data_IF_153374788468
#
_entry.id   IF_153374788468
#
_cell.length_a   1.000
_cell.length_b   1.000
_cell.length_c   1.000
_cell.angle_alpha   90.00
_cell.angle_beta   90.00
_cell.angle_gamma   90.00
#
_symmetry.space_group_name_H-M   'P 1'
#
loop_
_entity.id
_entity.type
_entity.pdbx_description
1 polymer ?
#
# COMPACT_ATOMS: atom_id res chain seq x y z
N UNK A 1 -71.66 49.70 2.68
CA UNK A 1 -71.26 48.12 2.21
C UNK A 1 -70.12 48.41 1.12
N UNK A 2 -68.66 48.72 1.85
CA UNK A 2 -68.06 48.97 0.16
C UNK A 2 -67.52 47.73 -0.28
N UNK A 3 -67.28 47.40 -1.01
CA UNK A 3 -66.45 46.09 -2.04
C UNK A 3 -64.94 46.17 -1.76
N UNK A 4 -64.41 44.76 -1.16
CA UNK A 4 -62.97 44.34 -0.62
C UNK A 4 -62.73 43.79 -2.03
N UNK A 5 -61.98 44.53 -3.00
CA UNK A 5 -60.84 44.20 -3.99
C UNK A 5 -60.19 43.32 -3.57
N UNK A 6 -60.06 42.24 -3.70
CA UNK A 6 -58.83 41.18 -3.78
C UNK A 6 -57.60 41.45 -5.05
N UNK A 7 -56.31 41.58 -4.05
CA UNK A 7 -55.10 41.87 -4.81
C UNK A 7 -54.86 40.56 -5.68
N UNK A 8 -54.20 40.24 -6.80
CA UNK A 8 -53.56 38.91 -6.84
C UNK A 8 -52.11 38.80 -6.64
N UNK A 9 -51.90 38.05 -6.00
CA UNK A 9 -50.17 37.96 -5.24
C UNK A 9 -49.79 37.48 -6.52
N UNK A 10 -48.72 38.23 -7.01
CA UNK A 10 -47.53 38.28 -8.22
C UNK A 10 -46.80 36.75 -7.48
N UNK A 11 -46.74 35.46 -8.89
CA UNK A 11 -45.97 34.52 -8.36
C UNK A 11 -44.47 35.07 -8.25
N UNK A 12 -43.68 34.42 -6.63
CA UNK A 12 -42.66 34.56 -6.52
C UNK A 12 -41.68 34.10 -7.15
N UNK A 13 -40.76 34.04 -8.08
CA UNK A 13 -39.86 33.86 -8.63
C UNK A 13 -39.13 32.95 -7.83
N UNK A 14 -38.64 31.90 -8.20
CA UNK A 14 -37.65 30.40 -7.79
C UNK A 14 -36.24 30.68 -8.43
N UNK A 15 -35.35 31.36 -7.49
CA UNK A 15 -33.94 31.40 -8.22
C UNK A 15 -33.51 29.91 -8.72
N UNK A 16 -32.98 29.51 -9.51
CA UNK A 16 -32.23 28.18 -9.88
C UNK A 16 -31.45 28.29 -9.03
N UNK A 17 -31.09 26.44 -8.55
CA UNK A 17 -30.48 26.45 -7.57
C UNK A 17 -28.99 26.21 -8.50
N UNK A 18 -28.04 27.00 -7.68
CA UNK A 18 -26.72 26.73 -8.62
C UNK A 18 -26.13 25.84 -9.23
N UNK A 19 -25.77 25.53 -10.30
CA UNK A 19 -25.25 24.38 -11.12
C UNK A 19 -23.91 23.94 -10.25
N UNK A 20 -24.04 22.16 -9.47
CA UNK A 20 -22.62 21.78 -9.23
C UNK A 20 -21.50 22.07 -10.22
N UNK A 21 -20.55 22.91 -9.10
CA UNK A 21 -19.54 22.52 -9.48
C UNK A 21 -18.65 22.43 -10.54
N UNK A 22 -18.27 22.11 -11.92
CA UNK A 22 -17.39 21.25 -12.69
C UNK A 22 -16.31 21.01 -11.92
N UNK A 23 -16.27 19.89 -11.58
CA UNK A 23 -15.33 18.93 -11.27
C UNK A 23 -13.80 18.76 -12.09
N UNK A 24 -12.65 19.44 -11.80
CA UNK A 24 -11.63 20.23 -12.59
C UNK A 24 -11.07 18.76 -13.33
N UNK A 25 -10.94 18.64 -14.17
CA UNK A 25 -10.32 17.55 -14.89
C UNK A 25 -9.02 16.89 -14.26
N UNK A 26 -8.78 15.89 -13.67
CA UNK A 26 -7.24 15.20 -12.99
C UNK A 26 -6.41 16.15 -14.36
N UNK A 27 -5.39 16.32 -13.59
CA UNK A 27 -3.95 16.45 -14.54
C UNK A 27 -3.63 14.87 -15.02
N UNK A 28 -2.87 14.81 -16.38
CA UNK A 28 -1.97 13.51 -16.82
C UNK A 28 -1.57 13.19 -16.40
N UNK A 29 -1.93 11.34 -15.87
CA UNK A 29 -0.99 10.57 -14.28
C UNK A 29 -2.02 11.15 -13.14
N UNK A 30 -2.54 11.53 -12.84
CA UNK A 30 -3.14 11.72 -11.51
C UNK A 30 -4.40 11.15 -11.49
N UNK A 31 -5.32 10.59 -12.68
CA UNK A 31 -6.30 9.70 -12.47
C UNK A 31 -5.88 7.94 -12.12
N UNK A 32 -4.66 7.64 -12.74
CA UNK A 32 -3.92 6.60 -12.58
C UNK A 32 -3.68 6.19 -11.10
N UNK A 33 -2.83 7.24 -10.47
CA UNK A 33 -2.53 7.25 -9.24
C UNK A 33 -4.10 7.01 -8.45
N UNK A 34 -5.12 8.07 -8.31
CA UNK A 34 -6.49 7.87 -8.01
C UNK A 34 -7.04 6.48 -7.87
N UNK A 35 -6.94 5.50 -9.03
CA UNK A 35 -7.21 4.57 -9.35
C UNK A 35 -7.06 3.62 -8.19
N UNK A 36 -5.37 3.79 -8.55
CA UNK A 36 -4.75 3.00 -7.41
C UNK A 36 -5.15 3.14 -6.31
N UNK A 37 -4.73 3.72 -5.61
CA UNK A 37 -5.09 4.82 -4.08
C UNK A 37 -6.96 4.49 -3.79
N UNK A 38 -7.78 4.57 -4.77
CA UNK A 38 -9.12 4.01 -4.65
C UNK A 38 -9.07 2.52 -4.29
N UNK A 39 -8.29 1.30 -5.36
CA UNK A 39 -7.75 0.23 -5.30
C UNK A 39 -7.71 -0.42 -3.54
N UNK A 40 -6.33 0.29 -3.64
CA UNK A 40 -5.78 0.28 -2.18
C UNK A 40 -7.18 0.52 -0.85
N UNK A 41 -7.87 1.32 -0.87
CA UNK A 41 -8.57 1.92 -0.15
C UNK A 41 -9.87 0.63 0.25
N UNK A 42 -9.96 0.18 -1.28
CA UNK A 42 -11.00 -0.76 -1.26
C UNK A 42 -10.62 -2.02 -0.24
N UNK A 43 -9.63 -2.54 -0.35
CA UNK A 43 -8.66 -3.49 -0.15
C UNK A 43 -8.29 -3.77 1.31
N UNK A 44 -8.81 -2.38 2.17
CA UNK A 44 -8.70 -2.26 3.89
C UNK A 44 -9.86 -2.98 4.27
N UNK A 45 -11.14 -2.79 3.21
CA UNK A 45 -12.47 -3.03 3.80
C UNK A 45 -12.91 -4.08 4.04
N UNK A 46 -13.16 -4.76 5.43
CA UNK A 46 -13.64 -6.53 5.50
C UNK A 46 -14.04 -6.95 3.88
N UNK A 47 -14.40 -8.17 3.98
CA UNK A 47 -15.11 -8.77 2.57
C UNK A 47 -14.11 -8.21 0.91
N UNK A 48 -12.96 -7.77 1.86
CA UNK A 48 -12.56 -6.91 0.57
C UNK A 48 -11.79 -8.26 -0.68
N UNK A 49 -11.77 -9.69 -0.50
CA UNK A 49 -11.55 -10.73 -0.92
C UNK A 49 -11.48 -10.91 -2.33
N UNK A 50 -12.43 -9.97 -2.75
CA UNK A 50 -12.84 -9.97 -4.32
C UNK A 50 -13.54 -8.50 -4.80
N UNK A 51 -12.57 -7.59 -5.49
CA UNK A 51 -12.87 -6.24 -6.12
C UNK A 51 -12.73 -6.71 -6.99
N UNK A 52 -14.42 -6.09 -7.46
CA UNK A 52 -14.52 -6.19 -9.48
C UNK A 52 -14.51 -4.44 -9.80
N UNK A 53 -14.37 -4.75 -11.02
CA UNK A 53 -13.74 -3.52 -11.61
C UNK A 53 -14.72 -2.66 -12.15
N UNK A 54 -16.46 -3.14 -11.84
CA UNK A 54 -17.57 -2.84 -11.44
C UNK A 54 -17.55 -1.82 -10.61
N UNK A 55 -16.83 -2.39 -8.81
CA UNK A 55 -17.33 -1.68 -8.30
C UNK A 55 -16.10 -0.43 -7.40
N UNK A 56 -15.00 -0.93 -7.99
CA UNK A 56 -13.96 0.23 -8.19
C UNK A 56 -14.52 1.47 -9.31
N UNK A 57 -14.87 1.37 -9.93
CA UNK A 57 -15.73 2.35 -11.13
C UNK A 57 -17.08 3.27 -10.71
N UNK A 58 -17.67 2.46 -9.79
CA UNK A 58 -19.15 2.95 -8.70
C UNK A 58 -18.22 3.89 -7.51
N UNK A 59 -17.17 3.39 -7.07
CA UNK A 59 -16.52 4.06 -6.05
C UNK A 59 -15.42 5.15 -6.66
N UNK A 60 -15.25 5.42 -7.78
CA UNK A 60 -14.38 6.57 -8.26
C UNK A 60 -15.79 7.25 -9.22
N UNK A 61 -16.96 6.92 -9.51
CA UNK A 61 -17.88 7.75 -9.73
C UNK A 61 -17.40 7.77 -11.06
N UNK A 62 -17.20 6.90 -12.26
CA UNK A 62 -16.92 6.95 -13.15
C UNK A 62 -17.24 4.96 -13.90
N UNK A 63 -17.34 5.25 -15.52
CA UNK A 63 -17.74 4.16 -15.97
C UNK A 63 -16.75 2.78 -16.10
N UNK A 64 -16.84 2.02 -16.43
CA UNK A 64 -15.55 0.85 -16.43
C UNK A 64 -14.51 1.03 -17.31
N UNK A 65 -15.27 1.38 -18.53
CA UNK A 65 -14.63 1.76 -19.76
C UNK A 65 -14.05 2.74 -19.42
N UNK A 66 -13.50 3.76 -18.25
CA UNK A 66 -12.83 5.12 -18.49
C UNK A 66 -11.75 4.39 -17.25
N UNK A 67 -12.09 3.45 -16.52
CA UNK A 67 -10.95 2.48 -15.95
C UNK A 67 -9.83 2.04 -17.25
N UNK A 68 -10.47 1.27 -18.32
CA UNK A 68 -9.57 0.64 -18.61
C UNK A 68 -8.84 1.76 -19.90
N UNK A 69 -8.99 2.84 -19.97
CA UNK A 69 -8.27 3.70 -20.79
C UNK A 69 -7.00 3.92 -19.98
N UNK A 70 -6.71 3.61 -18.63
CA UNK A 70 -5.87 3.87 -18.12
C UNK A 70 -5.16 2.49 -17.66
N UNK A 71 -5.92 1.81 -17.79
CA UNK A 71 -5.41 0.15 -17.01
C UNK A 71 -5.84 -0.90 -18.20
N UNK A 72 -5.33 -1.57 -19.34
CA UNK A 72 -5.86 -2.80 -20.33
C UNK A 72 -6.65 -4.01 -19.30
N UNK A 73 -6.56 -4.15 -17.96
CA UNK A 73 -7.29 -5.31 -17.43
C UNK A 73 -6.86 -5.02 -16.05
N UNK A 74 -7.89 -5.68 -15.24
CA UNK A 74 -8.04 -5.35 -13.77
C UNK A 74 -6.41 -5.69 -13.46
N UNK A 75 -5.71 -7.19 -13.79
CA UNK A 75 -4.01 -7.55 -13.69
C UNK A 75 -3.28 -6.79 -14.11
N UNK A 76 -3.33 -5.69 -14.68
CA UNK A 76 -2.46 -4.66 -14.78
C UNK A 76 -3.19 -3.51 -13.59
N UNK A 77 -4.27 -3.19 -12.84
CA UNK A 77 -4.32 -2.27 -12.10
C UNK A 77 -3.67 -2.96 -10.86
N UNK A 78 -3.63 -4.22 -10.19
CA UNK A 78 -2.55 -5.01 -9.69
C UNK A 78 -1.49 -4.20 -9.50
N UNK A 79 -1.15 -4.52 -10.76
CA UNK A 79 0.81 -4.55 -11.48
C UNK A 79 1.00 -3.06 -10.74
N UNK A 80 0.46 -2.30 -11.51
CA UNK A 80 0.59 -0.63 -10.62
C UNK A 80 0.33 -0.36 -9.60
N UNK A 81 -0.45 -1.72 -8.97
CA UNK A 81 -0.19 -1.26 -7.29
C UNK A 81 0.93 -1.79 -6.57
N UNK A 82 1.37 -2.87 -7.21
CA UNK A 82 2.52 -3.44 -6.71
C UNK A 82 3.79 -2.69 -7.06
N UNK A 83 3.86 -2.19 -8.48
CA UNK A 83 4.87 -0.93 -8.67
C UNK A 83 5.19 -0.04 -7.71
N UNK A 84 3.59 0.51 -7.28
CA UNK A 84 3.87 1.71 -6.35
C UNK A 84 4.14 1.19 -5.14
N UNK A 85 4.27 0.21 -4.75
CA UNK A 85 4.15 -0.57 -3.76
C UNK A 85 6.24 -0.24 -3.37
N UNK A 86 6.25 -1.18 -4.54
CA UNK A 86 7.61 -1.42 -4.63
C UNK A 86 8.97 -0.29 -4.66
N UNK A 87 8.25 1.13 -5.82
CA UNK A 87 8.61 2.11 -5.36
C UNK A 87 9.04 3.12 -4.23
N UNK A 88 7.78 2.78 -3.55
CA UNK A 88 7.46 3.47 -2.53
C UNK A 88 8.89 2.91 -1.15
N UNK A 89 8.85 1.55 -0.88
CA UNK A 89 9.80 0.86 -0.04
C UNK A 89 10.78 0.96 -0.27
N UNK A 90 11.23 0.80 -1.66
CA UNK A 90 12.89 0.69 -1.62
C UNK A 90 13.45 2.42 -2.28
N UNK A 91 12.63 3.51 -2.37
CA UNK A 91 12.86 4.64 -2.00
C UNK A 91 13.01 4.43 -0.87
N UNK A 92 12.57 4.57 0.31
CA UNK A 92 12.63 4.41 1.96
C UNK A 92 13.69 3.74 2.21
N UNK A 93 14.30 2.59 1.58
CA UNK A 93 15.19 1.42 1.61
C UNK A 93 16.60 2.49 1.35
N UNK A 94 16.29 2.98 0.30
CA UNK A 94 17.94 3.75 0.21
C UNK A 94 17.89 5.01 0.69
N UNK A 95 17.03 5.75 1.00
CA UNK A 95 17.12 6.97 2.02
C UNK A 95 17.41 6.51 3.42
N UNK A 96 17.38 4.95 4.26
CA UNK A 96 18.02 4.79 4.84
C UNK A 96 19.43 4.26 4.65
N UNK A 97 20.02 3.49 3.60
CA UNK A 97 21.15 3.37 3.24
C UNK A 97 21.96 4.66 3.21
N UNK A 98 21.38 5.94 2.36
CA UNK A 98 22.17 6.67 2.47
C UNK A 98 22.51 7.67 3.88
N UNK A 99 22.01 7.33 5.17
CA UNK A 99 22.11 7.44 6.19
C UNK A 99 22.66 7.32 7.35
N UNK A 100 22.61 5.50 7.04
CA UNK A 100 22.71 4.68 8.13
C UNK A 100 23.87 3.56 7.17
N UNK A 101 25.19 3.68 8.28
CA UNK A 101 25.80 2.94 7.87
C UNK A 101 25.58 1.35 7.66
N UNK A 102 26.28 0.67 6.89
CA UNK A 102 26.03 -0.82 6.96
C UNK A 102 26.23 -1.67 7.81
N UNK A 103 25.26 -2.36 8.26
CA UNK A 103 25.32 -3.33 9.74
C UNK A 103 24.35 -3.26 10.34
N UNK A 104 23.98 -3.84 11.46
CA UNK A 104 22.36 -4.53 12.62
C UNK A 104 21.70 -2.89 12.54
N UNK A 105 22.58 -1.70 12.84
CA UNK A 105 21.96 -0.28 12.67
C UNK A 105 20.61 -0.38 11.81
N UNK A 106 21.08 -0.64 10.30
CA UNK A 106 20.74 0.00 9.19
C UNK A 106 19.58 -1.85 8.63
N UNK A 107 20.13 -2.64 9.40
CA UNK A 107 18.72 -3.51 8.92
C UNK A 107 17.89 -3.65 10.14
N UNK A 108 17.73 -3.45 11.18
CA UNK A 108 16.62 -2.59 11.91
C UNK A 108 16.16 -1.87 11.51
N UNK A 109 16.77 -1.07 11.02
CA UNK A 109 15.86 0.45 10.18
C UNK A 109 15.00 0.17 9.16
N UNK A 110 15.68 -0.59 8.22
CA UNK A 110 14.78 -1.53 7.67
C UNK A 110 13.72 -2.07 7.30
N UNK A 111 13.90 -3.00 8.48
CA UNK A 111 12.88 -3.86 9.12
C UNK A 111 11.57 -2.97 9.64
N UNK A 112 11.95 -2.01 10.48
CA UNK A 112 11.21 -1.13 11.22
C UNK A 112 10.02 -0.33 10.25
N UNK A 113 11.19 0.32 9.19
CA UNK A 113 10.19 0.78 8.20
C UNK A 113 9.25 -0.03 7.49
N UNK A 114 9.35 -1.13 7.13
CA UNK A 114 8.64 -2.05 6.42
C UNK A 114 7.45 -2.68 6.86
N UNK A 115 7.64 -2.72 8.39
CA UNK A 115 6.46 -2.93 9.42
C UNK A 115 5.60 -2.12 9.72
N UNK A 116 6.40 -0.42 9.62
CA UNK A 116 5.36 1.07 9.76
C UNK A 116 4.80 1.05 8.45
N UNK A 117 5.50 0.96 7.16
CA UNK A 117 4.45 1.28 6.08
C UNK A 117 3.49 0.62 5.59
N UNK A 118 3.69 -1.17 6.09
CA UNK A 118 2.44 -1.58 5.97
C UNK A 118 1.49 -1.08 7.19
N UNK A 119 1.81 -0.93 8.13
CA UNK A 119 0.66 -0.74 9.23
C UNK A 119 -0.27 1.01 8.68
N UNK A 120 0.77 1.71 8.02
CA UNK A 120 -0.13 2.84 7.47
C UNK A 120 -1.03 2.72 5.98
N UNK A 121 -0.59 0.94 5.64
CA UNK A 121 -1.11 1.30 4.22
C UNK A 121 -1.71 -0.12 4.60
N UNK A 122 -2.75 -0.69 5.30
CA UNK A 122 -3.60 -1.71 5.36
C UNK A 122 -3.84 -2.83 3.84
N UNK A 123 -4.40 -1.58 2.97
CA UNK A 123 -4.98 -1.92 1.91
C UNK A 123 -3.91 -3.04 0.92
N UNK A 124 -2.74 -2.37 1.22
CA UNK A 124 -1.59 -2.66 0.47
C UNK A 124 -0.79 -3.54 1.13
N UNK A 125 -0.86 -4.37 2.34
CA UNK A 125 -0.36 -5.21 3.02
C UNK A 125 -0.88 -6.34 2.64
N UNK A 126 -2.71 -6.20 2.34
CA UNK A 126 -3.31 -7.42 1.91
C UNK A 126 -2.35 -7.67 0.38
N UNK A 127 -2.17 -7.20 -0.34
CA UNK A 127 -1.65 -7.10 -1.97
C UNK A 127 0.34 -7.61 -1.01
N UNK A 128 0.77 -7.26 -0.37
CA UNK A 128 1.72 -7.98 0.16
C UNK A 128 2.48 -9.43 0.36
N UNK A 129 0.79 -9.24 1.34
CA UNK A 129 0.87 -10.47 1.75
C UNK A 129 0.20 -11.94 1.10
N UNK A 130 -0.58 -11.01 -0.45
CA UNK A 130 -0.81 -12.26 -1.08
C UNK A 130 -2.40 -12.47 -0.76
N UNK A 131 -3.17 -12.38 -0.11
CA UNK A 131 -4.64 -12.13 0.34
C UNK A 131 -5.23 -11.75 -0.55
N UNK A 132 -5.08 -10.66 -1.38
CA UNK A 132 -5.63 -9.68 -2.05
C UNK A 132 -5.17 -10.51 -3.56
N UNK A 133 -4.47 -11.56 -3.94
CA UNK A 133 -3.62 -11.82 -5.08
C UNK A 133 -4.53 -13.47 -5.79
N UNK A 134 -5.29 -13.90 -4.48
CA UNK A 134 -5.42 -15.41 -4.76
C UNK A 134 -6.42 -15.56 -5.89
N UNK A 135 -7.42 -14.92 -6.08
CA UNK A 135 -8.45 -14.93 -7.01
C UNK A 135 -7.52 -14.07 -8.75
N UNK A 136 -6.33 -13.84 -8.44
CA UNK A 136 -5.44 -12.97 -9.44
C UNK A 136 -4.50 -13.73 -10.53
N UNK A 137 -3.76 -13.50 -11.33
CA UNK A 137 -2.85 -13.81 -12.15
C UNK A 137 -1.86 -14.27 -11.28
N UNK A 138 -1.12 -15.34 -11.88
CA UNK A 138 -0.55 -15.97 -10.37
C UNK A 138 1.12 -14.97 -10.62
N UNK A 139 1.62 -14.44 -11.40
CA UNK A 139 2.47 -13.49 -11.97
C UNK A 139 2.54 -12.52 -10.94
N UNK A 140 1.81 -11.95 -10.44
CA UNK A 140 1.45 -11.38 -9.43
C UNK A 140 1.69 -11.54 -7.89
N UNK A 141 1.86 -12.74 -7.85
CA UNK A 141 1.98 -13.57 -6.77
C UNK A 141 4.05 -13.68 -6.36
N UNK A 142 4.01 -14.18 -7.74
CA UNK A 142 5.34 -13.95 -8.11
C UNK A 142 6.10 -13.13 -8.09
N UNK A 143 5.66 -11.59 -8.33
CA UNK A 143 6.09 -10.36 -8.17
C UNK A 143 6.20 -9.90 -6.90
N UNK A 144 5.21 -10.48 -6.14
CA UNK A 144 5.19 -10.45 -4.56
C UNK A 144 6.20 -10.84 -3.81
N UNK A 145 7.14 -12.20 -4.54
CA UNK A 145 7.90 -13.09 -3.71
C UNK A 145 9.03 -12.32 -4.55
N UNK A 146 9.25 -11.84 -5.50
CA UNK A 146 10.78 -11.34 -6.03
C UNK A 146 10.86 -10.00 -5.24
N UNK A 147 9.86 -9.11 -4.60
CA UNK A 147 10.24 -8.07 -3.39
C UNK A 147 10.65 -8.77 -2.37
N UNK A 148 10.20 -9.67 -2.01
CA UNK A 148 10.48 -10.20 -0.62
C UNK A 148 12.00 -10.39 -0.71
N UNK A 149 12.14 -11.24 -1.57
CA UNK A 149 13.93 -11.81 -2.45
C UNK A 149 14.30 -10.72 -2.43
N UNK A 150 14.03 -9.36 -2.74
CA UNK A 150 15.33 -7.68 -2.85
C UNK A 150 15.05 -7.49 -1.37
N UNK A 151 14.18 -7.54 -0.77
CA UNK A 151 14.20 -6.83 0.51
C UNK A 151 15.52 -8.11 1.77
N UNK A 152 15.14 -9.16 1.05
CA UNK A 152 16.46 -10.29 2.30
C UNK A 152 18.04 -10.11 1.44
N UNK A 153 17.56 -9.55 0.16
CA UNK A 153 19.40 -9.42 -0.49
C UNK A 153 19.68 -8.04 0.24
N UNK A 154 18.63 -7.30 0.62
CA UNK A 154 19.39 -5.76 0.78
C UNK A 154 19.59 -5.97 2.41
N UNK A 155 18.78 -6.36 3.14
CA UNK A 155 18.80 -6.52 4.49
C UNK A 155 20.54 -7.88 4.63
N UNK A 156 20.73 -8.91 3.80
CA UNK A 156 21.94 -9.38 4.11
C UNK A 156 23.09 -8.41 3.68
N UNK A 157 23.40 -7.65 2.79
CA UNK A 157 24.17 -6.87 1.91
C UNK A 157 24.67 -5.96 3.21
N UNK A 158 23.50 -4.79 3.95
CA UNK A 158 23.81 -4.54 4.92
C UNK A 158 24.12 -4.83 6.52
N UNK A 159 24.05 -6.60 6.65
CA UNK A 159 24.72 -7.40 7.69
C UNK A 159 26.00 -7.75 7.16
N UNK A 160 26.17 -8.26 6.40
CA UNK A 160 27.76 -8.74 5.98
C UNK A 160 28.59 -7.75 6.28
N UNK A 161 28.62 -6.27 6.42
CA UNK A 161 29.55 -5.63 6.58
C UNK A 161 29.84 -5.38 8.33
N UNK A 162 28.97 -5.57 8.45
CA UNK A 162 29.30 -5.60 10.53
C UNK A 162 30.13 -6.98 10.78
N UNK A 163 29.52 -8.25 10.16
CA UNK A 163 29.95 -9.37 10.69
C UNK A 163 31.07 -9.54 10.36
N UNK A 164 31.88 -9.23 8.77
CA UNK A 164 33.18 -9.16 8.67
C UNK A 164 34.16 -8.24 9.52
N UNK A 165 33.52 -7.54 10.48
CA UNK A 165 34.12 -6.55 11.44
C UNK A 165 34.06 -7.20 12.74
N UNK A 166 33.23 -7.97 13.31
CA UNK A 166 32.82 -8.44 14.17
C UNK A 166 33.85 -9.93 14.49
N UNK A 167 34.81 -10.59 13.28
CA UNK A 167 35.94 -11.66 13.69
C UNK A 167 34.82 -12.92 13.45
N UNK A 168 33.55 -13.09 12.79
CA UNK A 168 32.68 -14.32 12.11
C UNK A 168 33.96 -15.26 11.55
N UNK A 169 33.67 -16.45 11.72
CA UNK A 169 34.42 -17.26 10.66
C UNK A 169 33.79 -17.49 9.57
N UNK A 170 32.24 -17.37 9.66
CA UNK A 170 31.06 -17.47 8.31
C UNK A 170 30.13 -16.03 8.09
N UNK A 171 30.48 -15.14 7.74
CA UNK A 171 30.27 -13.88 7.82
C UNK A 171 29.37 -14.00 6.51
N UNK A 172 29.63 -14.33 5.27
CA UNK A 172 28.24 -14.38 4.41
C UNK A 172 27.41 -15.40 4.93
N UNK A 173 27.41 -16.42 5.54
CA UNK A 173 26.34 -17.31 5.74
C UNK A 173 25.24 -16.33 6.94
N UNK A 174 26.28 -16.67 7.91
CA UNK A 174 25.54 -15.58 9.04
C UNK A 174 24.40 -14.53 8.63
N UNK A 175 25.20 -13.51 7.68
CA UNK A 175 24.74 -12.62 7.14
C UNK A 175 23.34 -13.02 6.41
N UNK A 176 23.49 -14.22 5.57
CA UNK A 176 22.33 -14.82 4.86
C UNK A 176 21.40 -15.68 5.91
N UNK A 177 21.61 -16.44 7.08
CA UNK A 177 20.59 -16.82 8.33
C UNK A 177 20.15 -14.94 8.59
N UNK A 178 20.82 -14.10 9.27
CA UNK A 178 20.02 -13.47 9.75
C UNK A 178 19.10 -12.52 8.58
N UNK A 179 19.68 -12.33 7.67
CA UNK A 179 18.24 -11.51 6.56
C UNK A 179 17.20 -12.12 6.73
N UNK A 180 17.69 -13.71 6.25
CA UNK A 180 16.55 -14.55 5.96
C UNK A 180 15.54 -14.93 7.21
N UNK A 181 16.04 -14.54 8.17
CA UNK A 181 15.21 -14.98 9.39
C UNK A 181 14.06 -13.38 9.86
N UNK A 182 14.95 -12.15 9.84
CA UNK A 182 14.06 -11.29 9.55
C UNK A 182 13.09 -10.80 8.94
N UNK A 183 13.53 -11.59 7.32
CA UNK A 183 12.47 -11.37 6.14
C UNK A 183 11.09 -12.26 6.77
N UNK A 184 11.76 -13.29 6.76
CA UNK A 184 10.29 -14.34 7.92
C UNK A 184 9.58 -13.93 8.70
N UNK A 185 10.14 -13.10 10.04
CA UNK A 185 9.77 -12.27 10.93
C UNK A 185 9.06 -11.27 10.27
N UNK A 186 9.46 -10.32 9.49
CA UNK A 186 8.54 -9.69 8.60
C UNK A 186 7.34 -9.96 8.05
N UNK A 187 7.66 -10.89 7.00
CA UNK A 187 5.94 -11.46 6.49
C UNK A 187 5.50 -11.85 7.86
N UNK A 188 5.69 -12.81 8.55
CA UNK A 188 5.24 -13.11 9.16
C UNK A 188 3.94 -12.40 10.30
N UNK A 189 4.54 -11.13 10.85
CA UNK A 189 4.30 -10.16 11.52
C UNK A 189 3.09 -9.41 10.20
N UNK A 190 3.05 -9.21 8.97
CA UNK A 190 2.39 -8.56 7.98
C UNK A 190 0.99 -9.51 8.02
N UNK A 191 1.10 -11.00 7.80
CA UNK A 191 0.17 -11.77 7.81
C UNK A 191 -0.51 -11.67 9.03
N UNK A 192 -0.05 -12.10 10.12
CA UNK A 192 -0.56 -11.48 11.50
C UNK A 192 -1.96 -10.04 11.52
N UNK A 193 -0.90 -9.41 10.93
CA UNK A 193 -1.89 -7.25 10.94
C UNK A 193 -2.94 -7.92 10.17
N UNK A 194 -2.67 -8.17 8.78
CA UNK A 194 -4.02 -8.66 7.84
C UNK A 194 -5.24 -9.75 7.87
N UNK A 195 -4.93 -10.74 8.63
CA UNK A 195 -5.62 -11.75 9.28
C UNK A 195 -6.82 -11.87 10.42
N UNK A 196 -5.56 -10.49 11.02
CA UNK A 196 -6.25 -10.00 12.50
C UNK A 196 -7.32 -8.57 12.17
N UNK A 197 -7.60 -8.75 10.48
CA UNK A 197 -8.55 -7.61 10.28
C UNK A 197 -7.87 -6.29 11.14
N UNK A 198 -6.37 -6.09 10.91
CA UNK A 198 -5.46 -4.77 10.80
C UNK A 198 -5.78 -4.54 12.42
N UNK A 199 -6.14 -5.48 13.55
CA UNK A 199 -5.90 -5.21 14.93
C UNK A 199 -4.48 -5.30 15.61
N UNK A 200 -3.99 -5.95 15.46
CA UNK A 200 -2.80 -6.50 15.86
C UNK A 200 -1.43 -6.05 15.05
N UNK A 201 -1.04 -4.33 15.23
CA UNK A 201 0.03 -3.28 14.85
C UNK A 201 1.28 -4.61 14.62
N UNK A 202 1.62 -4.42 13.16
CA UNK A 202 3.29 -5.58 12.69
C UNK A 202 4.11 -4.90 13.96
N UNK A 203 4.42 -3.60 14.34
CA UNK A 203 5.10 -3.13 15.14
C UNK A 203 5.28 -3.20 16.64
N UNK A 204 3.92 -4.22 17.26
CA UNK A 204 3.85 -4.42 18.39
C UNK A 204 5.23 -5.09 18.74
N UNK A 205 5.77 -4.65 19.92
CA UNK A 205 7.56 -5.60 20.11
C UNK A 205 8.39 -5.36 19.57
N UNK A 206 8.27 -4.31 18.86
CA UNK A 206 9.33 -4.30 17.30
C UNK A 206 10.96 -4.36 17.72
N UNK A 207 10.71 -3.29 18.57
CA UNK A 207 12.47 -3.17 19.42
C UNK A 207 12.96 -4.37 19.66
N UNK A 208 12.40 -4.51 21.13
CA UNK A 208 12.26 -5.74 21.66
C UNK A 208 13.20 -6.95 20.88
N UNK A 209 11.91 -7.70 19.88
CA UNK A 209 11.92 -8.60 19.05
C UNK A 209 13.46 -8.46 17.84
N UNK A 210 13.82 -7.20 17.87
CA UNK A 210 15.08 -6.48 17.16
C UNK A 210 16.22 -6.87 17.86
N UNK A 211 15.85 -6.15 18.63
CA UNK A 211 17.34 -6.59 19.67
C UNK A 211 17.46 -8.31 20.03
N UNK A 212 16.90 -8.90 19.75
CA UNK A 212 17.18 -10.53 20.01
C UNK A 212 17.13 -10.56 18.55
N UNK A 213 17.10 -10.15 17.73
CA UNK A 213 17.79 -11.35 16.22
C UNK A 213 18.73 -10.53 15.16
N UNK A 214 19.10 -9.54 16.15
CA UNK A 214 20.72 -8.81 15.26
C UNK A 214 21.51 -9.09 16.46
#
# INVERSE_FOLDING_TARGET
MPDTQLIPESPVAVEPAPAPAARKRPKPGERRVQILHTLAEMLQQPGAERITTAALAARLEVSEAALYRHFASKAQMFEGLIEFIEQSVFTLVNQIGEREPAGTGQAAKIVAMLLHFAEKNPGMTRVMVGDALVFENERLQQRMNQFFDKIESTLKQSLRGALDGAGSATPGLDAQVRASMLTAFAVGRLQRFARSGFKRPPSEHLEASLARML
#
